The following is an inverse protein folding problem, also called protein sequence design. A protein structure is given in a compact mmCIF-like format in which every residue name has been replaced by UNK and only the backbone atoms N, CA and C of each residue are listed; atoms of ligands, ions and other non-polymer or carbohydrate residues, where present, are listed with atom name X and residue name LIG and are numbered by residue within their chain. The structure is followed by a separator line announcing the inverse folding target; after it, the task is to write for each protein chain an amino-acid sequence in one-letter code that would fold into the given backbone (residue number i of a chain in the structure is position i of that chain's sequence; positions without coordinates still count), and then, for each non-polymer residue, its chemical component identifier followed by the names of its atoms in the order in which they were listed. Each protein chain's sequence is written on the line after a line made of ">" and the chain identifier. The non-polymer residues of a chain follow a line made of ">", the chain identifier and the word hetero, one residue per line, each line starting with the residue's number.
data_IF_296148750409
#
_entry.id   IF_296148750409
#
_cell.length_a   1.000
_cell.length_b   1.000
_cell.length_c   1.000
_cell.angle_alpha   90.00
_cell.angle_beta   90.00
_cell.angle_gamma   90.00
#
_symmetry.space_group_name_H-M   'P 1'
#
loop_
_entity.id
_entity.type
_entity.pdbx_description
1 polymer ?
#
# COMPACT_ATOMS: atom_id res chain seq x y z
N UNK A 1 16.34 -17.54 -1.03
CA UNK A 1 15.41 -17.14 0.07
C UNK A 1 15.70 -15.34 0.53
N UNK A 2 14.61 -14.83 0.04
CA UNK A 2 14.72 -13.10 0.40
C UNK A 2 14.67 -12.75 1.81
N UNK A 3 15.35 -12.47 2.53
CA UNK A 3 15.97 -12.19 4.04
C UNK A 3 14.59 -11.85 4.69
N UNK A 4 14.83 -12.09 6.09
CA UNK A 4 13.42 -11.36 7.07
C UNK A 4 13.82 -9.91 6.85
N UNK A 5 12.64 -9.70 6.57
CA UNK A 5 12.89 -7.72 7.15
C UNK A 5 13.10 -7.80 8.37
N UNK A 6 13.79 -7.19 8.94
CA UNK A 6 13.74 -6.62 10.34
C UNK A 6 12.51 -5.65 10.65
N UNK A 7 11.78 -5.73 11.62
CA UNK A 7 10.90 -4.46 11.67
C UNK A 7 11.51 -3.26 11.87
N UNK A 8 12.99 -3.32 12.69
CA UNK A 8 13.49 -1.79 12.63
C UNK A 8 14.38 -1.03 11.40
N UNK A 9 13.82 -1.78 10.26
CA UNK A 9 14.29 -1.47 8.96
C UNK A 9 13.01 -0.93 8.28
N UNK A 10 11.74 -0.75 8.98
CA UNK A 10 10.43 -0.15 8.49
C UNK A 10 9.83 0.94 9.18
N UNK A 11 9.71 1.96 8.00
CA UNK A 11 8.87 3.25 8.28
C UNK A 11 7.05 3.05 8.31
N UNK A 12 6.34 3.16 9.43
CA UNK A 12 4.67 3.18 9.04
C UNK A 12 4.59 4.27 8.40
N UNK A 13 3.79 3.81 7.43
CA UNK A 13 3.08 5.01 6.35
C UNK A 13 1.48 4.90 6.42
N UNK A 14 0.80 6.09 5.90
CA UNK A 14 -0.63 6.10 5.64
C UNK A 14 -0.99 6.07 3.86
N UNK A 15 -2.40 5.74 3.35
CA UNK A 15 -2.67 6.53 2.16
C UNK A 15 -2.98 8.32 2.61
N UNK A 16 -2.08 8.55 2.24
CA UNK A 16 -2.21 10.09 1.66
C UNK A 16 -3.72 10.43 0.79
N UNK A 17 -3.05 9.91 -0.25
CA UNK A 17 -3.85 10.18 -1.54
C UNK A 17 -3.91 9.30 -2.50
N UNK A 18 -5.25 9.13 -3.32
CA UNK A 18 -5.21 8.48 -4.53
C UNK A 18 -5.85 9.21 -5.72
N UNK A 19 -5.10 9.36 -6.29
CA UNK A 19 -5.23 10.50 -7.26
C UNK A 19 -4.87 9.86 -8.52
N UNK A 20 -5.18 10.71 -10.00
CA UNK A 20 -4.58 10.74 -11.50
C UNK A 20 -4.32 11.76 -11.55
N UNK A 21 -2.54 10.95 -11.87
CA UNK A 21 -2.01 12.02 -12.55
C UNK A 21 -1.23 12.33 -13.89
N UNK A 22 -1.75 13.59 -14.40
CA UNK A 22 -1.06 13.59 -15.95
C UNK A 22 0.37 13.42 -16.30
N UNK A 23 0.95 12.66 -17.03
CA UNK A 23 2.13 12.19 -17.72
C UNK A 23 1.91 12.73 -19.23
N UNK A 24 3.02 12.79 -19.55
CA UNK A 24 3.69 12.84 -20.97
C UNK A 24 2.90 11.46 -21.41
N UNK A 25 3.31 10.10 -20.67
CA UNK A 25 2.35 8.96 -21.20
C UNK A 25 0.73 8.68 -20.77
N UNK A 26 0.04 9.62 -20.27
CA UNK A 26 -1.23 9.88 -20.07
C UNK A 26 -1.98 9.73 -19.15
N UNK A 27 -2.81 10.12 -18.64
CA UNK A 27 -3.59 9.81 -17.06
C UNK A 27 -3.08 8.72 -16.35
N UNK A 28 -2.47 8.82 -15.23
CA UNK A 28 -1.98 7.31 -14.40
C UNK A 28 -2.56 7.73 -12.78
N UNK A 29 -3.03 6.19 -12.57
CA UNK A 29 -3.76 6.60 -11.04
C UNK A 29 -2.09 6.63 -10.38
N UNK A 30 -2.30 6.81 -9.48
CA UNK A 30 -1.50 6.92 -7.93
C UNK A 30 -1.29 6.90 -6.75
N UNK A 31 -1.45 5.61 -6.09
CA UNK A 31 -1.85 6.25 -4.56
C UNK A 31 -0.35 6.04 -3.56
N UNK A 32 -0.48 7.56 -3.07
CA UNK A 32 0.51 7.95 -2.35
C UNK A 32 0.75 7.76 -0.71
N UNK A 33 1.77 7.04 -0.54
CA UNK A 33 2.07 6.82 1.15
C UNK A 33 2.60 8.03 1.81
N UNK A 34 2.26 8.15 2.91
CA UNK A 34 3.09 9.59 3.65
C UNK A 34 3.45 8.92 5.00
N UNK A 35 4.81 9.21 5.22
CA UNK A 35 5.26 9.00 7.03
C UNK A 35 5.08 9.77 7.55
N UNK A 36 5.55 9.96 8.81
CA UNK A 36 5.12 11.11 10.12
C UNK A 36 6.50 12.23 9.44
N UNK A 37 7.49 12.19 8.65
CA UNK A 37 8.49 13.10 8.58
C UNK A 37 7.86 14.09 6.97
N UNK A 38 6.44 13.80 6.78
CA UNK A 38 5.72 14.51 5.74
C UNK A 38 6.50 14.01 3.89
N UNK A 39 7.24 12.76 4.29
CA UNK A 39 7.86 12.18 3.10
C UNK A 39 6.63 11.41 2.18
N UNK A 40 6.46 11.54 1.21
CA UNK A 40 5.31 11.19 0.06
C UNK A 40 6.16 9.88 -0.87
N UNK A 41 5.76 8.65 -0.51
CA UNK A 41 6.06 7.85 -1.69
C UNK A 41 5.09 7.60 -2.47
N UNK A 42 5.34 7.42 -3.86
CA UNK A 42 4.00 7.62 -4.76
C UNK A 42 4.36 6.16 -5.58
N UNK A 43 3.43 5.62 -5.76
CA UNK A 43 3.33 4.28 -6.41
C UNK A 43 2.12 3.90 -7.37
N UNK A 44 3.21 3.86 -8.23
CA UNK A 44 2.11 3.77 -9.90
C UNK A 44 1.30 2.51 -9.71
N UNK A 45 -0.28 2.56 -10.09
CA UNK A 45 -1.39 1.49 -9.89
C UNK A 45 -1.93 1.87 -10.71
N UNK A 46 -2.53 0.43 -11.97
CA UNK A 46 -4.00 0.49 -12.47
C UNK A 46 -5.13 1.21 -11.85
N UNK A 47 -6.12 1.19 -13.11
CA UNK A 47 -7.49 2.04 -12.12
C UNK A 47 -8.21 1.54 -11.33
N UNK A 48 -8.12 -0.15 -11.53
CA UNK A 48 -8.70 -1.07 -11.13
C UNK A 48 -8.40 -1.01 -9.55
N UNK A 49 -7.25 -1.34 -9.32
CA UNK A 49 -6.47 -1.01 -8.38
C UNK A 49 -6.86 0.37 -7.18
N UNK A 50 -6.91 1.69 -8.11
CA UNK A 50 -7.00 2.59 -7.15
C UNK A 50 -8.73 2.34 -7.05
N UNK A 51 -9.55 2.17 -7.72
CA UNK A 51 -10.94 2.23 -7.74
C UNK A 51 -10.99 0.81 -6.27
N UNK A 52 -9.99 0.05 -6.06
CA UNK A 52 -10.43 -1.18 -5.10
C UNK A 52 -9.68 -0.34 -3.78
N UNK A 53 -8.52 0.16 -3.77
CA UNK A 53 -7.52 1.43 -2.70
C UNK A 53 -9.05 2.22 -1.97
N UNK A 54 -9.70 2.90 -3.14
CA UNK A 54 -10.69 4.18 -2.53
C UNK A 54 -11.83 3.70 -1.94
N UNK A 55 -12.39 2.73 -2.60
CA UNK A 55 -13.64 1.84 -1.70
C UNK A 55 -13.24 1.36 -0.79
N UNK A 56 -12.01 0.65 -0.26
CA UNK A 56 -11.26 -0.02 0.94
C UNK A 56 -11.20 1.04 2.15
N UNK A 57 -10.81 2.52 1.73
CA UNK A 57 -10.80 3.74 2.54
C UNK A 57 -12.49 4.37 2.76
N UNK A 58 -13.32 4.15 2.14
CA UNK A 58 -14.40 4.86 2.27
C UNK A 58 -15.02 3.67 2.67
N UNK A 59 -15.14 2.22 2.95
CA UNK A 59 -15.71 1.31 3.69
C UNK A 59 -17.10 0.91 3.14
N UNK A 60 -17.91 1.82 2.39
CA UNK A 60 -19.37 1.39 2.07
C UNK A 60 -18.85 0.86 0.43
N UNK A 61 -19.53 0.04 -0.12
CA UNK A 61 -19.20 -0.75 -0.84
C UNK A 61 -20.70 -1.59 -1.02
N UNK A 62 -21.62 -0.68 -2.01
CA UNK A 62 -22.92 -1.60 -1.91
C UNK A 62 -22.60 -3.63 -2.51
N UNK A 63 -21.85 -3.87 -3.02
CA UNK A 63 -21.30 -5.14 -3.75
C UNK A 63 -19.89 -5.46 -3.60
N UNK A 64 -19.48 -6.31 -3.00
CA UNK A 64 -17.92 -6.64 -2.44
C UNK A 64 -17.04 -6.65 -3.46
N UNK A 65 -16.24 -6.12 -3.42
CA UNK A 65 -15.26 -6.01 -4.30
C UNK A 65 -14.21 -7.14 -3.99
N UNK A 66 -13.35 -7.92 -4.53
CA UNK A 66 -12.37 -9.18 -4.71
C UNK A 66 -11.64 -9.07 -3.12
N UNK A 67 -10.93 -7.85 -2.90
CA UNK A 67 -10.34 -7.45 -1.35
C UNK A 67 -11.60 -7.65 -0.67
N UNK A 68 -13.37 -7.43 -0.76
CA UNK A 68 -13.84 -7.31 0.40
C UNK A 68 -14.11 -8.69 0.51
N UNK A 69 -14.37 -9.88 -0.67
CA UNK A 69 -14.62 -11.16 -0.55
C UNK A 69 -13.43 -11.94 0.37
N UNK A 70 -12.01 -11.55 -0.19
CA UNK A 70 -11.12 -11.86 0.53
C UNK A 70 -10.66 -11.57 2.02
N UNK A 71 -11.25 -10.14 2.44
CA UNK A 71 -11.12 -10.26 3.88
C UNK A 71 -12.68 -11.15 4.56
N UNK A 72 -13.62 -11.40 4.12
CA UNK A 72 -14.65 -12.16 4.46
C UNK A 72 -14.16 -13.40 4.38
N UNK A 73 -13.53 -14.31 3.35
CA UNK A 73 -12.51 -15.51 4.05
C UNK A 73 -11.49 -15.48 5.02
N UNK A 74 -11.10 -14.68 4.89
CA UNK A 74 -9.92 -14.52 6.17
C UNK A 74 -10.87 -14.50 7.53
N UNK A 75 -11.85 -13.53 7.35
CA UNK A 75 -12.46 -13.94 8.89
C UNK A 75 -13.23 -15.03 9.01
N UNK A 76 -14.08 -15.68 8.20
CA UNK A 76 -14.61 -17.01 8.40
C UNK A 76 -13.40 -18.09 8.73
N UNK A 77 -11.72 -17.88 7.99
CA UNK A 77 -11.06 -18.45 8.54
C UNK A 77 -9.97 -18.07 9.91
N UNK A 78 -10.42 -17.52 10.22
CA UNK A 78 -9.85 -17.02 11.71
C UNK A 78 -7.97 -16.56 11.38
N UNK A 79 -8.21 -15.68 10.19
CA UNK A 79 -6.95 -14.90 9.35
C UNK A 79 -6.99 -14.00 10.44
N UNK A 80 -6.25 -13.10 10.47
CA UNK A 80 -5.75 -11.30 10.84
C UNK A 80 -5.04 -10.93 9.83
N UNK A 81 -5.20 -10.34 9.49
CA UNK A 81 -4.18 -8.66 8.43
C UNK A 81 -3.75 -8.00 9.66
N UNK A 82 -2.05 -8.20 9.79
CA UNK A 82 -1.68 -7.54 10.53
C UNK A 82 -0.82 -6.40 10.26
N UNK A 83 -0.67 -5.87 8.86
CA UNK A 83 -0.17 -5.17 8.30
C UNK A 83 0.53 -5.30 6.36
N UNK A 84 0.67 -4.47 5.97
CA UNK A 84 1.35 -4.60 4.46
C UNK A 84 2.92 -3.82 4.41
N UNK A 85 3.95 -4.15 4.04
CA UNK A 85 5.11 -3.91 4.04
C UNK A 85 5.48 -4.23 2.38
N UNK A 86 5.65 -2.79 2.26
CA UNK A 86 6.81 -2.54 0.93
C UNK A 86 8.21 -2.38 0.64
N UNK A 87 9.02 -3.56 0.47
CA UNK A 87 10.01 -3.64 0.79
C UNK A 87 11.20 -3.63 -0.33
N UNK A 88 11.22 -3.47 -1.31
CA UNK A 88 11.71 -3.26 -2.56
C UNK A 88 11.10 -2.84 -3.81
N UNK A 89 12.27 -2.25 -4.72
CA UNK A 89 11.65 -2.14 -6.22
C UNK A 89 12.87 -3.00 -6.90
N UNK A 90 12.01 -3.89 -7.77
CA UNK A 90 12.82 -4.82 -8.89
C UNK A 90 11.87 -3.90 -10.47
N UNK A 91 12.88 -3.71 -11.32
CA UNK A 91 12.19 -3.34 -12.46
C UNK A 91 11.25 -2.36 -12.69
N UNK A 92 11.11 -1.56 -11.45
CA UNK A 92 10.24 0.01 -11.58
C UNK A 92 9.09 -1.03 -11.17
N UNK A 93 9.31 -1.99 -10.35
CA UNK A 93 7.79 -2.76 -9.64
C UNK A 93 7.90 -2.97 -8.28
N UNK A 94 7.34 -1.67 -7.48
CA UNK A 94 7.66 -2.24 -5.76
C UNK A 94 7.33 -3.77 -5.51
N UNK A 95 7.79 -4.51 -4.82
CA UNK A 95 7.85 -5.22 -3.85
C UNK A 95 7.41 -5.25 -2.79
N UNK A 96 6.35 -6.15 -2.25
CA UNK A 96 5.64 -6.21 -1.00
C UNK A 96 4.83 -7.92 -0.59
N UNK A 97 4.78 -7.39 0.62
CA UNK A 97 4.40 -8.49 1.35
C UNK A 97 3.02 -8.00 2.53
N UNK A 98 1.97 -9.25 2.30
CA UNK A 98 0.80 -8.88 3.47
C UNK A 98 1.62 -9.85 4.56
N UNK A 99 1.56 -9.38 5.70
CA UNK A 99 1.89 -10.13 7.07
C UNK A 99 0.18 -10.86 7.76
N UNK A 100 0.05 -11.96 7.86
CA UNK A 100 -0.96 -12.55 7.89
C UNK A 100 -0.84 -13.31 9.33
N UNK A 101 -1.95 -13.49 10.06
CA UNK A 101 -1.66 -13.98 11.33
C UNK A 101 -3.16 -15.26 11.18
N UNK A 102 -2.18 -16.32 11.32
CA UNK A 102 -3.10 -17.85 10.48
C UNK A 102 -2.71 -18.72 11.83
N UNK A 103 -3.76 -18.69 12.73
CA UNK A 103 -3.62 -19.65 13.77
C UNK A 103 -2.43 -19.72 14.59
N UNK A 104 -2.60 -18.44 14.86
CA UNK A 104 -1.30 -17.41 15.92
C UNK A 104 -0.13 -18.05 15.41
N UNK A 105 0.10 -18.49 14.29
CA UNK A 105 1.55 -18.27 12.92
C UNK A 105 1.60 -16.92 12.77
N UNK A 106 2.84 -16.01 12.89
CA UNK A 106 2.61 -15.17 11.73
C UNK A 106 3.56 -15.09 10.20
N UNK A 107 2.65 -15.21 9.05
CA UNK A 107 3.10 -15.85 7.85
C UNK A 107 3.06 -14.27 6.97
N UNK A 108 4.41 -14.30 6.22
CA UNK A 108 4.72 -13.31 5.09
C UNK A 108 4.22 -13.61 3.95
N UNK A 109 2.65 -12.99 2.87
CA UNK A 109 3.00 -13.75 1.74
C UNK A 109 3.44 -12.66 0.50
N UNK A 110 4.23 -12.73 -0.17
CA UNK A 110 4.75 -11.71 -1.40
C UNK A 110 3.29 -11.72 -2.34
N UNK A 111 3.25 -10.64 -2.22
CA UNK A 111 2.31 -9.77 -3.50
C UNK A 111 2.54 -8.27 -4.27
N UNK A 112 1.39 -7.61 -4.97
CA UNK A 112 1.92 -6.47 -5.46
C UNK A 112 1.60 -5.33 -4.40
N UNK A 113 2.25 -4.37 -4.23
CA UNK A 113 2.07 -3.59 -3.65
C UNK A 113 0.36 -2.97 -3.02
N UNK A 114 -0.13 -2.57 -4.26
CA UNK A 114 -1.73 -2.35 -4.38
C UNK A 114 -2.64 -3.68 -3.69
N UNK A 115 -2.31 -4.70 -3.50
CA UNK A 115 -3.11 -5.44 -3.31
C UNK A 115 -2.80 -5.64 -1.89
N UNK A 116 -1.22 -5.23 -1.06
CA UNK A 116 -1.25 -5.38 0.61
C UNK A 116 -1.73 -3.74 0.63
N UNK A 117 -1.64 -3.11 0.11
CA UNK A 117 -2.48 -1.27 0.48
C UNK A 117 -3.72 -2.04 0.63
N UNK A 118 -4.36 -2.66 -0.41
CA UNK A 118 -5.96 -2.79 -0.23
C UNK A 118 -6.69 -3.68 0.70
N UNK A 119 -5.41 -4.81 1.05
CA UNK A 119 -5.99 -5.36 2.21
C UNK A 119 -5.47 -4.38 3.68
N UNK A 120 -4.88 -4.22 3.86
CA UNK A 120 -4.57 -3.15 4.74
C UNK A 120 -5.56 -2.23 5.04
N UNK A 121 -5.95 -1.15 4.18
CA UNK A 121 -6.93 -0.23 4.44
C UNK A 121 -7.71 -0.97 5.22
N UNK A 122 -8.80 -2.36 4.44
CA UNK A 122 -9.70 -2.47 4.38
C UNK A 122 -9.74 -3.47 5.72
N UNK A 123 -8.48 -3.62 6.43
CA UNK A 123 -8.18 -4.58 7.72
C UNK A 123 -8.06 -3.65 8.97
N UNK A 124 -8.27 -2.26 8.30
CA UNK A 124 -7.01 -1.34 9.13
C UNK A 124 -6.01 -1.81 9.63
N UNK A 125 -5.10 -2.36 9.06
CA UNK A 125 -4.03 -2.07 9.72
C UNK A 125 -2.59 -1.74 9.11
N UNK A 126 -1.40 -1.50 9.83
CA UNK A 126 -0.27 -0.59 9.51
C UNK A 126 -0.10 -1.02 7.98
N UNK A 127 0.59 0.01 7.31
CA UNK A 127 1.26 -0.28 6.33
C UNK A 127 2.92 0.32 6.71
N UNK A 128 3.51 -0.31 6.14
CA UNK A 128 4.85 -0.26 6.02
C UNK A 128 5.60 -0.04 4.64
N UNK A 129 6.71 0.69 5.04
CA UNK A 129 7.37 1.06 3.71
C UNK A 129 8.88 0.75 4.61
N UNK A 130 10.02 -0.11 3.30
CA UNK A 130 11.61 0.04 4.28
C UNK A 130 12.08 1.55 4.14
N UNK A 131 12.91 1.65 4.89
CA UNK A 131 13.98 3.13 5.06
C UNK A 131 14.47 3.10 3.82
N UNK A 132 15.27 1.82 2.79
CA UNK A 132 15.65 2.24 1.69
C UNK A 132 14.70 2.99 0.87
N UNK A 133 14.03 2.44 0.53
CA UNK A 133 12.59 2.87 -0.07
C UNK A 133 12.25 4.25 -0.41
N UNK A 134 11.81 4.75 1.38
CA UNK A 134 11.86 5.62 2.03
C UNK A 134 12.73 6.62 1.11
N UNK A 135 13.81 6.42 1.78
CA UNK A 135 15.35 7.56 1.33
C UNK A 135 15.78 7.94 -0.31
N UNK A 136 14.67 6.59 -1.42
CA UNK A 136 15.49 6.84 -2.55
C UNK A 136 14.17 7.28 -3.14
N UNK A 137 13.16 7.34 -2.97
CA UNK A 137 11.56 6.82 -3.87
C UNK A 137 11.12 7.74 -3.54
N UNK A 138 10.81 8.26 -2.16
CA UNK A 138 10.50 9.55 -1.36
C UNK A 138 10.62 10.70 -1.45
N UNK A 139 9.35 11.83 -1.84
CA UNK A 139 9.60 13.00 -2.16
C UNK A 139 8.70 13.92 -1.09
N UNK A 140 9.50 15.47 -1.03
CA UNK A 140 8.79 16.26 0.73
C UNK A 140 7.38 16.58 -0.10
N UNK A 141 6.06 16.06 0.94
CA UNK A 141 4.90 16.78 0.60
C UNK A 141 4.78 18.32 -0.03
N UNK A 142 5.79 19.27 0.58
CA UNK A 142 6.18 20.54 0.62
C UNK A 142 6.32 20.86 -1.41
N UNK A 143 7.18 19.42 -1.49
CA UNK A 143 7.54 19.51 -3.14
C UNK A 143 6.26 19.05 -3.82
N UNK A 144 5.75 18.34 -3.54
CA UNK A 144 4.38 18.05 -4.16
C UNK A 144 3.30 19.20 -4.63
N UNK A 145 3.31 19.75 -3.56
CA UNK A 145 2.32 20.72 -3.53
C UNK A 145 2.35 22.43 -4.24
N UNK A 146 3.96 22.20 -4.63
CA UNK A 146 4.61 23.41 -5.00
C UNK A 146 3.50 23.64 -6.18
N UNK A 147 4.52 22.00 -7.12
CA UNK A 147 4.43 21.29 -8.06
C UNK A 147 2.46 21.54 -9.04
N UNK A 148 1.50 21.97 -8.06
CA UNK A 148 0.30 22.27 -7.94
C UNK A 148 -0.09 23.08 -8.41
N UNK A 149 0.67 23.90 -8.02
CA UNK A 149 0.35 25.64 -8.83
C UNK A 149 0.89 26.62 -9.70
N UNK A 150 1.07 26.05 -10.66
CA UNK A 150 1.04 26.18 -12.27
C UNK A 150 -0.09 25.86 -12.86
#
# INVERSE_FOLDING_TARGET
>A
MLGEILLEDLIETKVFDVAIVNTDAGNVPVVFLIDQEDRILPIFIDEQQAFSIKAGIEGNMQVPLTHDLMMDVFRELDVKVLGAKIYDLIENRYCAKVSLNVKGEVKDFECRSSDAIALAVRSQSPIYAANKIMNEMSIMKKDLLEGKSE
#
